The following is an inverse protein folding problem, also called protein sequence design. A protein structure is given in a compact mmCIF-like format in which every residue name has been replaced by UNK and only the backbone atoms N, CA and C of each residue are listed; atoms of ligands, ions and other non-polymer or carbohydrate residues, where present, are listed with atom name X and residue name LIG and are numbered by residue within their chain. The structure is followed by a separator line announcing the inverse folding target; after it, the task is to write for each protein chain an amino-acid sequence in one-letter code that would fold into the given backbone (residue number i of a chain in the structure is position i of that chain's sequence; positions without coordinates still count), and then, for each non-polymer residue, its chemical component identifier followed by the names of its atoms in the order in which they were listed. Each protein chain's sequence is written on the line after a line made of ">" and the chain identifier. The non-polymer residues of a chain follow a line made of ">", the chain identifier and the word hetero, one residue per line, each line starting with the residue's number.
data_IF_540591530011
#
_entry.id   IF_540591530011
#
_cell.length_a   1.000
_cell.length_b   1.000
_cell.length_c   1.000
_cell.angle_alpha   90.00
_cell.angle_beta   90.00
_cell.angle_gamma   90.00
#
_symmetry.space_group_name_H-M   'P 1'
#
loop_
_entity.id
_entity.type
_entity.pdbx_description
1 polymer ?
#
# COMPACT_ATOMS: atom_id res chain seq x y z
N UNK A 1 13.76 0.04 -3.78
CA UNK A 1 12.56 -0.16 -4.80
C UNK A 1 13.27 -1.23 -5.88
N UNK A 2 14.54 -2.03 -5.40
CA UNK A 2 15.42 -2.90 -6.29
C UNK A 2 13.95 -4.35 -6.04
N UNK A 3 13.05 -4.37 -5.53
CA UNK A 3 11.88 -5.93 -6.06
C UNK A 3 11.13 -5.60 -7.23
N UNK A 4 11.57 -4.63 -7.39
CA UNK A 4 10.65 -4.09 -9.22
C UNK A 4 11.52 -4.20 -10.16
N UNK A 5 11.31 -5.90 -10.38
CA UNK A 5 12.35 -6.24 -11.68
C UNK A 5 10.65 -5.88 -12.72
N UNK A 6 11.80 -5.76 -14.13
CA UNK A 6 10.98 -6.24 -15.63
C UNK A 6 9.84 -6.93 -15.88
N UNK A 7 8.73 -6.96 -15.86
CA UNK A 7 7.47 -7.57 -15.98
C UNK A 7 6.72 -7.71 -14.62
N UNK A 8 7.39 -7.05 -13.36
CA UNK A 8 6.62 -7.27 -12.48
C UNK A 8 5.21 -6.30 -12.23
N UNK A 9 4.07 -6.82 -11.78
CA UNK A 9 2.86 -6.59 -11.21
C UNK A 9 3.06 -5.70 -10.00
N UNK A 10 2.63 -4.24 -10.32
CA UNK A 10 3.15 -3.68 -9.05
C UNK A 10 1.66 -2.93 -8.63
N UNK A 11 1.27 -2.92 -7.21
CA UNK A 11 0.12 -2.74 -6.67
C UNK A 11 0.63 -1.36 -5.69
N UNK A 12 -0.51 0.15 -6.22
CA UNK A 12 -0.21 0.62 -5.40
C UNK A 12 -1.32 1.50 -4.67
N UNK A 13 -1.13 1.78 -3.61
CA UNK A 13 -2.79 1.52 -2.56
C UNK A 13 -3.16 3.09 -2.46
N UNK A 14 -4.47 3.78 -1.93
CA UNK A 14 -4.59 5.14 -2.34
C UNK A 14 -4.43 5.81 -0.84
N UNK A 15 -3.03 6.00 -1.14
CA UNK A 15 -2.37 6.97 -0.01
C UNK A 15 -1.29 7.98 -0.13
N UNK A 16 -1.25 8.68 0.81
CA UNK A 16 -0.41 10.17 0.33
C UNK A 16 1.29 9.36 0.53
N UNK A 17 1.25 8.52 1.28
CA UNK A 17 2.60 7.88 1.55
C UNK A 17 3.23 7.42 0.47
N UNK A 18 1.75 6.41 -0.24
CA UNK A 18 2.41 5.39 -1.76
C UNK A 18 2.41 6.50 -2.69
N UNK A 19 1.66 7.43 -2.79
CA UNK A 19 1.68 8.49 -3.55
C UNK A 19 3.41 9.73 -3.82
N UNK A 20 4.08 9.42 -2.80
CA UNK A 20 5.00 9.80 -3.02
C UNK A 20 6.13 9.31 -3.37
N UNK A 21 6.11 7.22 -3.33
CA UNK A 21 6.84 6.45 -4.04
C UNK A 21 7.04 6.90 -5.62
N UNK A 22 5.87 7.88 -6.47
CA UNK A 22 5.61 7.73 -8.02
C UNK A 22 6.72 8.57 -8.39
N UNK A 23 7.43 9.04 -7.93
CA UNK A 23 8.62 9.94 -8.29
C UNK A 23 10.15 8.76 -8.57
N UNK A 24 9.95 7.76 -7.77
CA UNK A 24 11.05 7.25 -7.56
C UNK A 24 10.94 5.51 -8.39
N UNK A 25 9.75 5.96 -9.28
CA UNK A 25 9.50 4.38 -9.51
C UNK A 25 10.69 4.44 -10.81
N UNK A 26 10.84 3.10 -11.29
CA UNK A 26 11.68 2.53 -12.57
C UNK A 26 10.84 2.83 -13.90
N UNK A 27 11.39 3.32 -14.76
CA UNK A 27 10.58 3.79 -16.09
C UNK A 27 11.01 1.85 -16.75
N UNK A 28 9.90 1.32 -16.82
CA UNK A 28 9.86 0.07 -17.49
C UNK A 28 8.66 0.04 -18.30
N UNK A 29 8.75 -0.55 -19.66
CA UNK A 29 7.58 -0.34 -20.34
C UNK A 29 7.37 -2.16 -20.30
N UNK A 30 7.92 -2.66 -19.38
CA UNK A 30 6.99 -4.32 -19.31
C UNK A 30 7.08 -4.03 -17.88
N UNK A 31 7.15 -3.81 -17.26
CA UNK A 31 5.99 -3.44 -15.62
C UNK A 31 4.80 -2.94 -15.46
N UNK A 32 3.84 -3.31 -15.19
CA UNK A 32 2.46 -2.55 -15.18
C UNK A 32 2.24 -2.21 -13.64
N UNK A 33 1.84 -0.98 -13.28
CA UNK A 33 1.47 -0.41 -12.02
C UNK A 33 -0.42 -0.27 -11.85
N UNK A 34 -0.96 -0.95 -10.99
CA UNK A 34 -2.26 -1.46 -10.81
C UNK A 34 -2.50 -0.27 -9.18
N UNK A 35 -3.71 0.35 -9.29
CA UNK A 35 -3.93 1.30 -8.06
C UNK A 35 -5.30 1.10 -8.39
N UNK A 36 -6.50 1.70 -6.83
CA UNK A 36 -7.85 2.54 -6.48
C UNK A 36 -7.91 3.33 -6.27
N UNK A 37 -6.42 4.25 -6.86
CA UNK A 37 -6.48 5.65 -6.70
C UNK A 37 -6.45 6.85 -7.72
N UNK A 38 -7.44 7.96 -8.68
CA UNK A 38 -7.03 8.56 -9.79
C UNK A 38 -6.36 9.26 -9.55
N UNK A 39 -6.09 9.52 -8.26
CA UNK A 39 -4.69 10.70 -8.37
C UNK A 39 -3.80 9.96 -8.34
N UNK A 40 -3.47 8.63 -7.85
CA UNK A 40 -2.18 8.09 -8.17
C UNK A 40 -2.19 7.50 -10.03
N UNK A 41 -3.23 7.09 -10.40
CA UNK A 41 -3.32 6.84 -11.50
C UNK A 41 -2.80 7.96 -12.57
N UNK A 42 -3.83 9.07 -12.28
CA UNK A 42 -3.04 10.44 -13.15
C UNK A 42 -1.27 10.68 -12.96
N UNK A 43 -0.91 11.09 -11.74
CA UNK A 43 0.37 10.73 -11.40
C UNK A 43 1.36 9.83 -12.07
N UNK A 44 0.78 8.39 -12.20
CA UNK A 44 1.77 7.39 -13.15
C UNK A 44 1.61 7.73 -14.67
N UNK A 45 0.31 8.11 -15.10
CA UNK A 45 0.22 8.69 -16.85
C UNK A 45 1.01 9.44 -17.02
N UNK A 46 1.22 10.71 -16.08
CA UNK A 46 2.44 11.73 -16.51
C UNK A 46 3.68 11.54 -16.56
N UNK A 47 3.73 10.13 -15.92
CA UNK A 47 4.94 9.96 -15.64
C UNK A 47 5.42 8.69 -17.02
N UNK A 48 4.44 8.79 -17.96
CA UNK A 48 4.25 7.37 -19.19
C UNK A 48 4.26 6.22 -19.04
N UNK A 49 4.16 5.67 -17.68
CA UNK A 49 4.06 4.30 -17.22
C UNK A 49 2.85 3.42 -17.61
N UNK A 50 2.76 2.46 -17.45
CA UNK A 50 1.64 1.30 -17.96
C UNK A 50 0.92 1.24 -16.66
N UNK A 51 -0.28 1.34 -17.02
CA UNK A 51 -1.41 1.17 -15.65
C UNK A 51 -2.61 0.34 -15.51
N UNK A 52 -2.91 0.09 -14.43
CA UNK A 52 -4.46 0.11 -14.81
C UNK A 52 -5.17 0.41 -13.08
N UNK A 53 -6.32 0.30 -13.55
CA UNK A 53 -6.94 1.20 -12.23
C UNK A 53 -8.00 0.23 -12.10
N UNK A 54 -8.16 -0.12 -10.63
CA UNK A 54 -9.37 -1.64 -10.76
C UNK A 54 -10.96 -0.60 -10.62
N UNK A 55 -11.09 0.34 -11.12
CA UNK A 55 -12.50 0.82 -10.92
C UNK A 55 -13.51 0.53 -9.67
N UNK A 56 -14.94 0.53 -9.89
CA UNK A 56 -15.65 0.27 -9.19
C UNK A 56 -16.56 1.97 -8.48
N UNK A 57 -17.04 1.83 -7.03
CA UNK A 57 -17.53 3.43 -6.67
C UNK A 57 -16.33 3.50 -5.82
N UNK A 58 -16.31 5.34 -6.70
CA UNK A 58 -15.78 6.27 -6.10
C UNK A 58 -16.12 7.04 -4.60
N UNK A 59 -15.21 6.66 -3.87
CA UNK A 59 -15.45 7.40 -2.26
C UNK A 59 -14.20 8.71 -2.39
N UNK A 60 -15.06 9.81 -2.69
CA UNK A 60 -14.71 11.07 -2.77
C UNK A 60 -13.74 11.72 -1.49
N UNK A 61 -14.28 10.85 -0.52
CA UNK A 61 -13.40 11.44 0.66
C UNK A 61 -11.73 11.23 1.15
N UNK A 62 -11.81 10.06 0.42
CA UNK A 62 -10.31 9.94 -0.02
C UNK A 62 -9.85 9.13 -0.91
N UNK A 63 -10.07 9.52 -2.18
CA UNK A 63 -10.20 9.56 -3.24
C UNK A 63 -9.61 7.91 -4.24
N UNK A 64 -10.57 7.23 -3.39
CA UNK A 64 -10.14 5.73 -3.37
C UNK A 64 -11.25 4.90 -4.27
N UNK A 65 -11.16 4.30 -5.32
CA UNK A 65 -12.15 3.41 -5.34
C UNK A 65 -12.23 1.85 -4.67
N UNK A 66 -13.43 1.54 -4.44
CA UNK A 66 -13.84 0.96 -3.56
C UNK A 66 -14.99 -0.09 -4.18
N UNK A 67 -15.49 -1.32 -3.65
CA UNK A 67 -16.99 -1.59 -3.43
C UNK A 67 -16.12 -3.44 -4.32
N UNK A 68 -17.54 -3.98 -4.95
CA UNK A 68 -17.91 -5.16 -5.48
C UNK A 68 -16.66 -5.43 -6.38
N UNK A 69 -17.30 -4.15 -7.67
CA UNK A 69 -16.11 -4.47 -9.25
C UNK A 69 -14.47 -3.78 -9.04
N UNK A 70 -14.21 -3.39 -7.23
CA UNK A 70 -12.89 -3.19 -6.99
C UNK A 70 -12.82 -4.12 -6.81
N UNK A 71 -12.98 -5.29 -5.76
CA UNK A 71 -12.77 -6.44 -5.24
C UNK A 71 -12.25 -7.68 -6.12
N UNK A 72 -13.44 -7.62 -7.14
CA UNK A 72 -13.46 -8.55 -8.21
C UNK A 72 -12.27 -8.10 -8.87
N UNK A 73 -11.95 -7.34 -9.71
CA UNK A 73 -10.62 -7.02 -10.57
C UNK A 73 -9.60 -7.45 -9.75
N UNK A 74 -9.32 -7.26 -8.12
CA UNK A 74 -7.96 -7.60 -7.20
C UNK A 74 -8.03 -9.13 -7.30
N UNK A 75 -9.07 -9.72 -7.55
CA UNK A 75 -8.98 -11.37 -7.29
C UNK A 75 -8.53 -12.12 -8.84
N UNK A 76 -8.19 -11.22 -9.45
CA UNK A 76 -7.71 -11.58 -11.20
C UNK A 76 -6.26 -11.02 -11.12
N UNK A 77 -5.35 -10.52 -9.96
CA UNK A 77 -4.38 -10.45 -10.02
C UNK A 77 -3.18 -11.24 -8.93
N UNK A 78 -1.96 -11.01 -9.65
CA UNK A 78 -1.02 -11.97 -8.81
C UNK A 78 -0.38 -10.96 -8.22
N UNK A 79 0.28 -10.14 -7.33
CA UNK A 79 1.18 -9.00 -7.81
C UNK A 79 2.33 -9.12 -6.90
N UNK A 80 3.65 -8.80 -7.48
CA UNK A 80 4.96 -9.08 -7.44
C UNK A 80 5.35 -8.54 -6.12
N UNK A 81 4.88 -7.08 -5.88
CA UNK A 81 5.37 -6.48 -4.69
C UNK A 81 3.87 -5.42 -4.66
N UNK A 82 3.58 -5.15 -3.78
CA UNK A 82 2.62 -4.21 -3.43
C UNK A 82 2.84 -2.89 -2.06
N UNK A 83 2.33 -1.98 -2.13
CA UNK A 83 2.82 -0.92 -1.33
C UNK A 83 1.85 -0.11 -0.84
N UNK A 84 1.10 -0.12 0.46
CA UNK A 84 0.27 0.56 0.97
C UNK A 84 0.46 1.18 2.25
N UNK A 85 -0.70 2.57 2.64
CA UNK A 85 -0.36 3.20 3.44
C UNK A 85 -1.06 2.60 4.97
N UNK A 86 -1.21 2.98 5.91
CA UNK A 86 -1.95 2.84 7.01
C UNK A 86 -2.22 4.26 7.87
N UNK A 87 -3.49 4.03 8.37
CA UNK A 87 -4.18 4.96 9.85
C UNK A 87 -3.51 4.51 10.87
N UNK A 88 -3.26 3.46 11.70
CA UNK A 88 -2.71 2.91 12.95
C UNK A 88 -1.90 2.01 12.50
N UNK A 89 -0.59 1.96 13.78
CA UNK A 89 0.34 0.28 13.90
C UNK A 89 0.32 0.32 15.22
N UNK A 90 -0.34 -0.35 15.89
CA UNK A 90 -0.56 -1.15 17.14
C UNK A 90 -0.06 -2.59 17.23
N UNK A 91 0.14 -2.91 18.44
CA UNK A 91 1.18 -4.64 18.90
C UNK A 91 -0.29 -5.78 18.69
N UNK A 92 -1.25 -5.14 19.72
CA UNK A 92 -2.83 -5.65 19.42
C UNK A 92 -3.71 -5.88 18.43
N UNK A 93 -4.13 -4.38 17.99
CA UNK A 93 -4.79 -4.17 16.57
C UNK A 93 -4.41 -4.41 15.28
N UNK A 94 -3.00 -4.50 15.71
CA UNK A 94 -2.30 -4.63 13.97
C UNK A 94 -2.02 -3.22 13.52
N UNK A 95 -2.27 -3.63 11.60
CA UNK A 95 -2.44 -2.43 10.92
C UNK A 95 -4.12 -2.21 10.89
N UNK A 96 -4.39 -0.94 10.86
CA UNK A 96 -5.54 -0.47 10.81
C UNK A 96 -5.85 1.02 10.10
N UNK A 97 -7.20 0.50 9.61
CA UNK A 97 -7.75 2.13 9.01
C UNK A 97 -9.38 2.33 9.46
N UNK A 98 -9.80 3.09 9.25
CA UNK A 98 -10.88 3.60 10.37
C UNK A 98 -12.06 3.60 9.24
N UNK A 99 -12.37 2.91 7.92
CA UNK A 99 -13.29 2.69 6.96
C UNK A 99 -13.38 0.94 6.59
N UNK A 100 -13.79 0.49 6.71
CA UNK A 100 -14.57 -1.11 6.67
C UNK A 100 -14.86 -1.55 4.84
N UNK A 101 -14.91 -0.32 4.25
CA UNK A 101 -14.87 -0.59 3.09
C UNK A 101 -13.34 -0.38 2.30
N UNK A 102 -12.49 0.47 2.38
CA UNK A 102 -11.36 0.74 2.59
C UNK A 102 -10.05 -0.52 2.88
N UNK A 103 -10.56 -0.75 4.47
CA UNK A 103 -9.71 -2.37 4.64
C UNK A 103 -10.07 -3.08 3.89
N UNK A 104 -11.26 -3.81 3.31
CA UNK A 104 -11.70 -4.24 2.83
C UNK A 104 -10.68 -4.85 1.09
N UNK A 105 -10.94 -3.59 0.65
CA UNK A 105 -9.55 -3.27 -0.38
C UNK A 105 -8.43 -3.43 -0.43
N UNK A 106 -7.63 -2.94 0.61
CA UNK A 106 -6.57 -2.99 1.55
C UNK A 106 -6.15 -4.60 1.55
N UNK A 107 -7.16 -5.51 2.42
CA UNK A 107 -6.78 -7.26 2.60
C UNK A 107 -7.23 -7.97 1.16
N UNK A 108 -8.02 -7.24 0.54
CA UNK A 108 -8.18 -8.28 -0.61
C UNK A 108 -6.92 -7.81 -1.42
N UNK A 109 -5.70 -6.86 -1.68
CA UNK A 109 -5.03 -6.63 -2.51
C UNK A 109 -3.32 -6.95 -1.24
N UNK A 110 -3.29 -6.89 -0.92
CA UNK A 110 -2.36 -8.05 0.40
C UNK A 110 -2.76 -9.37 0.22
N UNK A 111 -3.66 -9.51 -0.23
CA UNK A 111 -3.57 -11.15 0.04
C UNK A 111 -3.11 -11.75 -1.27
N UNK A 112 -3.33 -10.98 -2.36
CA UNK A 112 -2.40 -11.13 -4.08
C UNK A 112 -1.35 -10.44 -4.39
N UNK A 113 -0.83 -10.27 -2.99
CA UNK A 113 0.14 -9.78 -3.10
C UNK A 113 1.51 -10.47 -2.33
N UNK A 114 2.69 -10.65 -3.14
CA UNK A 114 3.95 -11.53 -2.69
C UNK A 114 4.68 -10.91 -1.87
N UNK A 115 5.24 -9.72 -2.36
CA UNK A 115 6.01 -8.74 -1.15
C UNK A 115 5.19 -7.64 -0.55
N UNK A 116 4.76 -7.58 0.22
CA UNK A 116 3.87 -6.78 0.95
C UNK A 116 4.98 -5.65 1.72
N UNK A 117 5.12 -4.36 1.31
CA UNK A 117 5.37 -2.58 2.12
C UNK A 117 4.40 -2.11 2.36
N UNK A 118 4.10 -1.66 3.72
CA UNK A 118 3.66 -0.32 4.63
C UNK A 118 4.16 0.77 4.75
N UNK A 119 3.91 1.59 3.95
CA UNK A 119 4.45 3.13 4.17
C UNK A 119 3.67 3.60 5.67
N UNK A 120 4.59 3.91 6.33
CA UNK A 120 4.02 5.14 7.57
C UNK A 120 4.55 6.03 8.11
N UNK A 121 4.62 7.05 8.60
CA UNK A 121 5.46 7.97 9.49
C UNK A 121 5.36 7.22 10.51
N UNK A 122 5.99 7.81 11.84
CA UNK A 122 6.53 7.57 13.20
C UNK A 122 4.97 8.05 14.18
N UNK A 123 4.04 8.73 13.79
CA UNK A 123 3.09 9.54 14.06
C UNK A 123 2.14 8.78 14.28
N UNK A 124 1.87 6.98 13.44
CA UNK A 124 0.68 6.13 13.41
C UNK A 124 1.07 5.30 14.26
N UNK A 125 2.33 5.02 15.00
CA UNK A 125 2.53 3.71 15.93
C UNK A 125 1.69 4.51 17.27
N UNK A 126 1.17 3.21 17.82
CA UNK A 126 0.06 3.34 19.41
C UNK A 126 -1.22 4.02 18.88
N UNK A 127 -1.47 4.48 17.31
CA UNK A 127 -2.90 4.36 16.89
C UNK A 127 -3.04 3.37 16.23
N UNK A 128 -5.08 3.27 16.79
CA UNK A 128 -5.78 2.28 16.54
C UNK A 128 -6.84 2.73 15.75
N UNK A 129 -7.20 2.79 14.49
CA UNK A 129 -8.39 2.49 13.30
C UNK A 129 -9.32 1.63 14.01
N UNK A 130 -10.64 1.73 13.56
CA UNK A 130 -11.93 0.61 13.77
C UNK A 130 -11.37 -0.63 13.13
N UNK A 131 -11.04 -0.86 12.43
CA UNK A 131 -10.44 -2.15 11.49
C UNK A 131 -9.54 -2.66 11.20
N UNK A 132 -9.20 -3.65 11.59
CA UNK A 132 -8.20 -3.90 11.17
C UNK A 132 -7.48 -5.22 9.54
N UNK A 133 -7.00 -4.68 8.61
CA UNK A 133 -7.00 -4.81 7.82
C UNK A 133 -5.68 -6.03 7.24
N UNK A 134 -4.71 -6.40 7.78
CA UNK A 134 -3.24 -6.90 7.93
C UNK A 134 -2.24 -7.29 8.86
N UNK A 135 -2.05 -7.93 10.05
CA UNK A 135 -1.06 -7.86 10.80
C UNK A 135 0.18 -7.53 10.38
N UNK A 136 0.62 -7.47 11.59
CA UNK A 136 2.39 -6.77 11.70
C UNK A 136 3.26 -8.01 11.06
N UNK A 137 2.92 -9.13 10.83
CA UNK A 137 3.72 -10.12 10.27
C UNK A 137 3.75 -10.61 9.08
N UNK A 138 2.40 -9.50 8.10
CA UNK A 138 2.64 -9.93 6.66
C UNK A 138 3.07 -8.72 6.06
N UNK A 139 3.76 -8.35 6.50
CA UNK A 139 3.80 -6.61 6.11
C UNK A 139 5.30 -6.48 6.19
N UNK A 140 6.72 -5.74 5.27
CA UNK A 140 7.87 -5.11 5.96
C UNK A 140 7.05 -3.31 6.34
N UNK A 141 7.23 -2.63 7.05
CA UNK A 141 7.10 -1.50 7.87
C UNK A 141 8.55 -0.63 7.00
N UNK A 142 8.17 0.27 6.11
CA UNK A 142 8.84 1.44 5.85
C UNK A 142 8.81 2.45 6.57
N UNK A 143 9.47 3.30 7.76
CA UNK A 143 9.15 4.17 8.38
C UNK A 143 10.45 5.25 8.38
N UNK A 144 10.43 6.50 9.18
CA UNK A 144 11.06 7.72 9.03
C UNK A 144 11.77 7.23 10.55
N UNK A 145 11.15 6.49 11.76
CA UNK A 145 11.54 6.01 12.84
C UNK A 145 10.80 5.40 13.52
N UNK A 146 11.03 3.92 13.83
CA UNK A 146 10.29 2.88 14.42
C UNK A 146 11.00 2.67 16.26
N UNK A 147 10.04 2.85 17.28
CA UNK A 147 9.88 2.86 18.36
C UNK A 147 10.07 1.30 18.68
N UNK A 148 11.27 1.23 19.80
CA UNK A 148 12.37 -0.38 19.93
C UNK A 148 11.23 -1.13 20.19
N UNK A 149 10.11 -1.01 21.14
CA UNK A 149 9.44 -2.20 20.84
C UNK A 149 8.37 -3.03 20.02
N UNK A 150 8.56 -2.28 18.91
CA UNK A 150 7.76 -2.40 17.35
C UNK A 150 9.17 -3.38 16.46
N UNK A 151 10.12 -3.44 16.65
CA UNK A 151 11.26 -4.02 16.43
C UNK A 151 11.27 -5.63 16.42
N UNK A 152 11.07 -6.01 17.52
CA UNK A 152 10.84 -7.26 17.68
C UNK A 152 9.28 -8.05 17.02
N UNK A 153 8.51 -7.56 16.82
CA UNK A 153 7.09 -7.65 16.37
C UNK A 153 7.13 -7.58 14.55
N UNK A 154 7.65 -7.11 14.13
CA UNK A 154 7.75 -6.61 12.76
C UNK A 154 8.97 -6.54 11.49
N UNK A 155 9.23 -6.96 10.45
CA UNK A 155 10.10 -6.45 9.73
C UNK A 155 10.00 -5.23 9.60
N UNK A 156 11.16 -4.24 9.53
CA UNK A 156 10.97 -2.77 9.26
C UNK A 156 12.34 -1.94 8.65
N UNK A 157 12.06 -1.20 8.25
CA UNK A 157 13.02 -0.54 7.17
C UNK A 157 12.92 0.99 8.28
N UNK A 158 14.32 0.98 8.75
CA UNK A 158 13.73 2.63 9.39
C UNK A 158 15.22 3.33 9.11
N UNK A 159 13.99 4.49 8.31
CA UNK A 159 15.25 5.37 7.58
C UNK A 159 15.76 5.88 8.81
N UNK A 160 15.73 6.16 9.57
CA UNK A 160 16.56 7.07 10.57
C UNK A 160 17.77 6.37 11.12
N UNK A 161 17.86 5.17 10.54
CA UNK A 161 19.26 4.23 10.51
C UNK A 161 20.26 4.44 9.31
N UNK A 162 20.24 5.41 8.20
CA UNK A 162 20.73 5.38 7.02
C UNK A 162 21.63 6.82 7.06
N UNK A 163 21.46 7.58 8.34
CA UNK A 163 21.94 8.99 8.16
C UNK A 163 23.67 8.64 8.90
#
# INVERSE_FOLDING_TARGET
>A
LEFINDGAAVYLDASTSVASLIDLLPQSNKTYYVTNSPKIAHKLALKNLRLLVTGGELKLTTDAYTGAYALDFLDKFNFTVGFFGTNGIHSQAQFTTPDPVEAAIKAKAISRTYKVFILADSSKFNNIGSVTFAKLNEATLITDSAPKEYKDLMKIIDLSSEK
#
